data_IF_174732027715
#
_entry.id   IF_174732027715
#
_cell.length_a   1.000
_cell.length_b   1.000
_cell.length_c   1.000
_cell.angle_alpha   90.00
_cell.angle_beta   90.00
_cell.angle_gamma   90.00
#
_symmetry.space_group_name_H-M   'P 1'
#
loop_
_entity.id
_entity.type
_entity.pdbx_description
1 polymer ?
#
# COMPACT_ATOMS: atom_id res chain seq x y z
N UNK A 1 2.45 8.78 -10.58
CA UNK A 1 3.83 10.03 -9.52
C UNK A 1 4.80 10.42 -11.09
N UNK A 2 5.20 12.21 -10.33
CA UNK A 2 6.44 12.39 -11.00
C UNK A 2 7.25 11.46 -12.18
N UNK A 3 7.64 10.41 -11.00
CA UNK A 3 8.95 9.49 -11.90
C UNK A 3 8.23 8.48 -12.41
N UNK A 4 6.96 8.29 -12.75
CA UNK A 4 6.42 7.18 -13.43
C UNK A 4 5.86 5.80 -12.95
N UNK A 5 5.68 6.31 -11.55
CA UNK A 5 5.56 5.19 -10.47
C UNK A 5 3.67 5.07 -10.30
N UNK A 6 2.75 4.53 -9.98
CA UNK A 6 1.64 4.27 -9.91
C UNK A 6 1.16 3.48 -8.86
N UNK A 7 0.62 4.15 -8.24
CA UNK A 7 0.23 3.81 -6.28
C UNK A 7 -1.62 3.17 -6.35
N UNK A 8 -1.92 2.70 -5.65
CA UNK A 8 -2.98 1.84 -5.29
C UNK A 8 -3.19 2.82 -3.66
N UNK A 9 -4.01 4.09 -3.35
CA UNK A 9 -3.98 4.82 -2.08
C UNK A 9 -5.31 5.25 -2.01
N UNK A 10 -5.46 5.46 -0.78
CA UNK A 10 -7.04 6.17 -0.28
C UNK A 10 -8.05 4.69 -0.10
N UNK A 11 -7.68 3.89 0.09
CA UNK A 11 -9.07 2.71 0.09
C UNK A 11 -8.78 2.72 1.99
N UNK A 12 -10.36 2.85 2.16
CA UNK A 12 -11.10 2.92 3.56
C UNK A 12 -11.88 1.96 4.16
N UNK A 13 -12.53 1.14 4.52
CA UNK A 13 -13.55 0.56 5.28
C UNK A 13 -14.36 1.60 6.12
N UNK A 14 -15.52 1.84 6.78
CA UNK A 14 -15.31 2.09 7.71
C UNK A 14 -15.79 0.90 8.80
N UNK A 15 -15.52 1.17 9.84
CA UNK A 15 -16.11 -0.06 11.01
C UNK A 15 -16.98 -1.06 10.99
N UNK A 16 -17.86 -0.42 11.07
CA UNK A 16 -19.29 -1.08 10.40
C UNK A 16 -19.57 -2.23 9.51
N UNK A 17 -18.97 -2.25 8.47
CA UNK A 17 -19.10 -2.56 7.06
C UNK A 17 -17.71 -3.15 6.71
N UNK A 18 -16.36 -3.91 7.85
CA UNK A 18 -15.26 -4.61 7.65
C UNK A 18 -16.22 -6.13 7.68
N UNK A 19 -15.52 -6.85 6.92
CA UNK A 19 -15.35 -8.01 7.03
C UNK A 19 -16.24 -8.44 5.89
N UNK A 20 -16.95 -7.43 5.30
CA UNK A 20 -18.11 -8.39 4.07
C UNK A 20 -17.58 -8.04 3.01
N UNK A 21 -16.18 -8.19 2.86
CA UNK A 21 -15.47 -8.36 1.54
C UNK A 21 -15.85 -7.36 0.90
N UNK A 22 -16.27 -5.95 1.34
CA UNK A 22 -15.90 -4.95 0.09
C UNK A 22 -14.32 -4.08 -0.12
N UNK A 23 -13.52 -4.02 0.74
CA UNK A 23 -12.17 -3.69 0.52
C UNK A 23 -11.66 -4.53 -0.65
N UNK A 24 -11.87 -6.11 -0.54
CA UNK A 24 -11.41 -6.87 -1.23
C UNK A 24 -12.07 -6.70 -2.85
N UNK A 25 -13.24 -6.68 -2.97
CA UNK A 25 -14.25 -6.07 -4.30
C UNK A 25 -13.16 -4.91 -5.09
N UNK A 26 -13.68 -3.58 -4.07
CA UNK A 26 -12.62 -2.42 -4.23
C UNK A 26 -11.57 -2.65 -5.08
N UNK A 27 -10.28 -3.34 -4.05
CA UNK A 27 -9.01 -3.50 -4.75
C UNK A 27 -9.02 -4.46 -5.91
N UNK A 28 -10.18 -5.67 -5.90
CA UNK A 28 -10.37 -6.46 -7.75
C UNK A 28 -10.34 -5.54 -8.67
N UNK A 29 -11.46 -4.77 -8.35
CA UNK A 29 -11.74 -4.17 -9.54
C UNK A 29 -10.78 -2.88 -10.29
N UNK A 30 -10.05 -2.29 -9.42
CA UNK A 30 -9.05 -1.75 -9.42
C UNK A 30 -8.07 -2.12 -9.78
N UNK A 31 -7.33 -3.04 -9.41
CA UNK A 31 -6.20 -4.05 -10.07
C UNK A 31 -6.29 -4.07 -11.89
N UNK A 32 -7.74 -5.15 -12.01
CA UNK A 32 -8.01 -5.31 -13.03
C UNK A 32 -7.90 -4.32 -14.24
N UNK A 33 -7.91 -3.24 -14.26
CA UNK A 33 -7.81 -1.86 -14.89
C UNK A 33 -6.38 -1.65 -14.69
N UNK A 34 -5.28 -2.20 -13.73
CA UNK A 34 -3.94 -1.81 -13.89
C UNK A 34 -2.92 -2.88 -14.93
N UNK A 35 -2.36 -2.48 -15.81
CA UNK A 35 -1.11 -3.17 -16.48
C UNK A 35 0.06 -3.28 -15.95
N UNK A 36 0.60 -1.77 -15.11
CA UNK A 36 1.80 -1.81 -14.49
C UNK A 36 1.90 -2.19 -13.34
N UNK A 37 3.50 -1.97 -12.91
CA UNK A 37 3.87 -2.09 -11.50
C UNK A 37 3.08 -1.16 -10.59
N UNK A 38 2.39 -1.46 -9.39
CA UNK A 38 1.76 -0.85 -8.47
C UNK A 38 2.73 -0.89 -7.18
N UNK A 39 2.64 0.55 -6.62
CA UNK A 39 3.12 0.28 -5.33
C UNK A 39 1.96 0.96 -4.48
N UNK A 40 2.24 0.28 -3.10
CA UNK A 40 1.15 1.11 -1.97
C UNK A 40 1.87 1.05 -0.65
N UNK A 41 1.68 2.19 0.06
CA UNK A 41 2.07 1.84 1.61
C UNK A 41 0.72 1.90 2.22
N UNK A 42 1.14 0.79 3.13
CA UNK A 42 0.47 0.44 4.13
C UNK A 42 0.61 0.25 5.60
N UNK A 43 0.17 0.32 6.98
CA UNK A 43 0.93 -0.61 7.95
C UNK A 43 1.10 -1.94 7.95
N UNK A 44 2.21 -2.41 9.00
CA UNK A 44 2.55 -3.75 8.27
C UNK A 44 1.78 -4.27 8.94
N UNK A 45 0.97 -3.97 9.84
CA UNK A 45 -0.56 -5.38 10.25
C UNK A 45 -1.11 -5.43 9.28
N UNK A 46 -0.97 -5.21 7.61
CA UNK A 46 -2.05 -5.36 6.32
C UNK A 46 -1.29 -6.14 5.73
N UNK A 47 -0.03 -6.12 5.88
CA UNK A 47 0.74 -6.87 4.88
C UNK A 47 0.40 -7.90 4.27
N UNK A 48 -0.24 -9.00 5.32
CA UNK A 48 -0.91 -10.37 4.98
C UNK A 48 -2.29 -9.84 4.12
N UNK A 49 -2.70 -8.78 4.96
CA UNK A 49 -4.06 -8.93 3.64
C UNK A 49 -3.54 -8.44 2.25
N UNK A 50 -3.08 -7.28 1.85
CA UNK A 50 -2.53 -6.76 0.55
C UNK A 50 -1.28 -8.12 -0.22
N UNK A 51 -1.00 -9.03 0.72
CA UNK A 51 -0.12 -10.53 -0.47
C UNK A 51 -0.96 -11.39 -0.52
N UNK A 52 -2.14 -11.20 -0.52
CA UNK A 52 -3.37 -11.98 -1.06
C UNK A 52 -3.79 -11.23 -2.63
N UNK A 53 -3.49 -9.62 -2.78
CA UNK A 53 -3.68 -9.72 -4.19
C UNK A 53 -2.29 -9.08 -5.08
N UNK A 54 -0.96 -10.20 -4.59
CA UNK A 54 -0.32 -10.34 -5.53
C UNK A 54 0.93 -8.61 -4.82
N UNK A 55 0.54 -8.38 -3.65
CA UNK A 55 2.02 -7.46 -3.76
C UNK A 55 2.87 -8.35 -2.30
N UNK A 56 4.25 -7.80 -2.73
CA UNK A 56 5.19 -8.08 -2.22
C UNK A 56 5.63 -6.54 -1.31
N UNK A 57 6.35 -7.16 -0.07
CA UNK A 57 6.67 -6.28 0.65
C UNK A 57 7.87 -5.72 0.24
N UNK A 58 8.49 -4.44 -0.19
CA UNK A 58 10.09 -4.33 -0.64
C UNK A 58 10.86 -3.97 0.28
N UNK A 59 12.49 -3.66 -0.16
CA UNK A 59 13.24 -3.06 1.32
C UNK A 59 13.32 -1.76 0.61
N UNK A 60 14.04 -0.52 1.32
CA UNK A 60 14.31 0.79 0.89
C UNK A 60 15.09 0.63 -0.32
N UNK A 61 16.44 -0.31 -0.60
CA UNK A 61 17.03 0.00 -2.04
C UNK A 61 16.16 -0.25 -3.38
N UNK A 62 14.96 -1.37 -2.94
CA UNK A 62 14.07 -1.43 -4.21
C UNK A 62 12.86 -0.61 -4.66
N UNK A 63 12.99 0.45 -3.48
CA UNK A 63 11.76 1.60 -3.92
C UNK A 63 12.42 2.26 -5.02
N UNK A 64 11.09 2.74 -5.52
CA UNK A 64 11.16 4.13 -6.14
C UNK A 64 11.57 5.33 -5.56
N UNK A 65 12.32 6.72 -5.88
CA UNK A 65 12.86 7.58 -5.26
C UNK A 65 11.52 7.95 -4.65
N UNK A 66 10.56 8.30 -5.32
CA UNK A 66 9.39 8.96 -4.14
C UNK A 66 8.84 8.52 -2.94
N UNK A 67 8.79 6.65 -3.27
CA UNK A 67 8.14 6.12 -1.75
C UNK A 67 9.20 6.24 -0.62
N UNK A 68 10.59 5.92 -1.08
CA UNK A 68 12.33 6.05 -0.27
C UNK A 68 12.14 7.62 0.70
N UNK A 69 11.78 8.48 -0.47
CA UNK A 69 11.71 9.98 0.40
C UNK A 69 10.26 9.89 1.39
N UNK A 70 9.21 9.50 1.08
CA UNK A 70 7.72 9.75 1.84
C UNK A 70 8.16 8.54 2.49
N UNK A 71 8.71 7.70 2.74
CA UNK A 71 8.35 6.87 4.03
C UNK A 71 9.40 7.24 5.13
N UNK A 72 10.49 7.89 4.64
CA UNK A 72 11.36 8.60 5.70
C UNK A 72 10.69 10.03 6.37
N UNK A 73 10.19 10.27 5.51
CA UNK A 73 9.21 11.43 6.33
C UNK A 73 8.26 10.90 7.02
N UNK A 74 7.27 10.03 6.90
CA UNK A 74 6.28 9.02 7.49
C UNK A 74 6.97 8.49 8.62
N UNK A 75 7.69 7.03 8.45
CA UNK A 75 8.33 7.16 9.73
C UNK A 75 8.83 8.01 10.49
N UNK A 76 9.72 9.35 10.51
CA UNK A 76 9.74 9.98 11.71
C UNK A 76 8.80 10.45 12.24
N UNK A 77 7.98 10.68 11.93
CA UNK A 77 6.83 11.37 12.12
C UNK A 77 5.41 10.04 13.02
N UNK A 78 6.17 8.82 12.75
CA UNK A 78 5.25 8.00 13.15
C UNK A 78 5.05 7.25 14.76
N UNK A 79 5.79 8.20 15.86
CA UNK A 79 5.23 7.86 17.06
C UNK A 79 3.47 8.48 17.19
N UNK A 80 3.36 9.37 16.37
CA UNK A 80 1.93 9.98 16.74
C UNK A 80 0.85 9.17 15.67
N UNK A 81 1.27 7.96 15.12
CA UNK A 81 0.21 7.69 14.12
C UNK A 81 -0.04 6.21 14.36
N UNK A 82 -0.25 6.10 15.87
CA UNK A 82 -0.99 4.82 16.29
C UNK A 82 -0.20 3.52 16.42
N UNK A 83 1.10 3.84 16.70
CA UNK A 83 2.23 2.71 16.92
C UNK A 83 2.22 1.75 15.80
N UNK A 84 1.80 1.77 14.56
CA UNK A 84 1.85 1.10 13.43
C UNK A 84 2.54 1.33 12.45
N UNK A 85 4.16 0.61 12.47
CA UNK A 85 5.27 1.20 11.25
C UNK A 85 4.85 0.96 9.92
N UNK A 86 4.62 2.04 8.89
CA UNK A 86 4.32 1.96 7.12
C UNK A 86 5.42 1.21 6.64
N UNK A 87 5.24 0.09 5.68
CA UNK A 87 5.84 -0.24 4.49
C UNK A 87 5.35 -0.02 3.18
N UNK A 88 6.27 0.65 2.23
CA UNK A 88 5.51 -0.10 1.15
C UNK A 88 6.08 -1.64 0.39
N UNK A 89 4.65 -1.97 -0.36
CA UNK A 89 4.46 -3.24 -0.96
C UNK A 89 4.52 -3.11 -2.43
N UNK A 90 5.30 -3.68 -2.96
CA UNK A 90 4.98 -3.51 -4.72
C UNK A 90 4.07 -4.69 -5.46
N UNK A 91 3.57 -4.66 -6.48
CA UNK A 91 3.18 -5.68 -7.10
C UNK A 91 3.24 -5.81 -8.58
N UNK A 92 3.62 -6.65 -9.20
CA UNK A 92 3.60 -6.77 -10.91
C UNK A 92 3.00 -7.52 -11.56
N UNK A 93 2.56 -7.32 -12.50
CA UNK A 93 1.52 -7.90 -13.52
C UNK A 93 1.65 -9.24 -14.09
#
# INVERSE_FOLDING_TARGET
>A
HGDGSRELASIATIPARRGQGIARALIEALLARETGTLYLTCRDQLESFYTRFGFCKITRDAMPPYFRRLIRIVNLIAPVLRGARIIVMKREK
#
